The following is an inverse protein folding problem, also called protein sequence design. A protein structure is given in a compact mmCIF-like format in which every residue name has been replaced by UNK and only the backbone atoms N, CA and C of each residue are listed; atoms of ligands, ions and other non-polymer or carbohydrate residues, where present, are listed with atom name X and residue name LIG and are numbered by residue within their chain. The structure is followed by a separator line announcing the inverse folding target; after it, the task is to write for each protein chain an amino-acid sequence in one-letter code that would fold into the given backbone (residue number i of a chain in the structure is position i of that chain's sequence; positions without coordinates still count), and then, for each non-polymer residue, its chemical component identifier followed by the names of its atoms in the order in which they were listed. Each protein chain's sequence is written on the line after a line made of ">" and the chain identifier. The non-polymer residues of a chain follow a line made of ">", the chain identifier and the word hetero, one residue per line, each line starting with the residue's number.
data_IF_205387627590
#
_entry.id   IF_205387627590
#
_cell.length_a   1.000
_cell.length_b   1.000
_cell.length_c   1.000
_cell.angle_alpha   90.00
_cell.angle_beta   90.00
_cell.angle_gamma   90.00
#
_symmetry.space_group_name_H-M   'P 1'
#
loop_
_entity.id
_entity.type
_entity.pdbx_description
1 polymer ?
#
# COMPACT_ATOMS: atom_id res chain seq x y z
N UNK A 1 -1.39 -5.24 -13.47
CA UNK A 1 0.11 -5.94 -12.90
C UNK A 1 1.44 -5.90 -14.05
N UNK A 2 2.21 -5.94 -13.32
CA UNK A 2 3.29 -5.98 -13.89
C UNK A 2 4.61 -6.83 -13.95
N UNK A 3 5.04 -7.15 -14.75
CA UNK A 3 6.13 -8.24 -14.68
C UNK A 3 7.75 -8.26 -14.75
N UNK A 4 8.45 -7.15 -15.22
CA UNK A 4 9.39 -6.99 -15.27
C UNK A 4 9.99 -7.77 -16.04
N UNK A 5 9.79 -8.34 -17.09
CA UNK A 5 10.18 -9.16 -18.12
C UNK A 5 11.28 -8.29 -18.92
N UNK A 6 11.09 -7.21 -19.31
CA UNK A 6 11.55 -6.21 -20.34
C UNK A 6 10.21 -5.58 -21.70
N UNK A 7 9.25 -6.28 -20.70
CA UNK A 7 7.76 -5.41 -21.78
C UNK A 7 7.29 -4.79 -20.84
N UNK A 8 7.51 -4.22 -19.54
CA UNK A 8 6.46 -3.75 -18.74
C UNK A 8 5.68 -2.23 -19.47
N UNK A 9 6.19 -1.71 -20.11
CA UNK A 9 4.88 -1.16 -20.60
C UNK A 9 3.98 -1.04 -21.13
N UNK A 10 3.99 -2.42 -22.51
CA UNK A 10 3.14 -2.81 -23.06
C UNK A 10 2.12 -3.69 -21.75
N UNK A 11 2.59 -4.31 -21.10
CA UNK A 11 2.24 -4.64 -19.67
C UNK A 11 1.19 -4.09 -18.79
N UNK A 12 1.40 -2.88 -19.11
CA UNK A 12 1.39 -1.77 -18.11
C UNK A 12 0.10 -0.89 -18.73
N UNK A 13 -0.10 -0.50 -20.05
CA UNK A 13 -0.76 -0.57 -20.92
C UNK A 13 -2.20 -1.09 -20.85
N UNK A 14 -2.16 -2.17 -21.30
CA UNK A 14 -2.82 -3.37 -21.02
C UNK A 14 -3.65 -3.70 -20.23
N UNK A 15 -2.58 -3.61 -19.03
CA UNK A 15 -3.23 -3.80 -16.90
C UNK A 15 -4.20 -2.42 -16.83
N UNK A 16 -3.98 -1.33 -17.48
CA UNK A 16 -4.94 0.12 -16.89
C UNK A 16 -5.71 -0.56 -17.74
N UNK A 17 -5.91 -0.76 -18.89
CA UNK A 17 -7.14 -1.00 -19.67
C UNK A 17 -7.70 -1.66 -19.11
N UNK A 18 -7.58 -3.11 -18.88
CA UNK A 18 -8.40 -4.05 -18.24
C UNK A 18 -8.94 -3.20 -16.79
N UNK A 19 -8.23 -2.68 -15.87
CA UNK A 19 -8.31 -1.97 -14.54
C UNK A 19 -9.46 -0.71 -15.12
N UNK A 20 -9.86 -0.26 -16.27
CA UNK A 20 -11.16 0.36 -16.72
C UNK A 20 -12.19 -0.64 -16.89
N UNK A 21 -12.13 -1.61 -17.24
CA UNK A 21 -12.89 -2.61 -17.44
C UNK A 21 -13.95 -2.78 -16.29
N UNK A 22 -12.35 -2.90 -15.35
CA UNK A 22 -13.09 -3.60 -14.05
C UNK A 22 -14.10 -2.54 -13.65
N UNK A 23 -13.50 -1.42 -13.59
CA UNK A 23 -14.58 -0.15 -13.31
C UNK A 23 -15.57 0.10 -13.45
N UNK A 24 -16.14 -0.59 -14.91
CA UNK A 24 -16.94 -0.34 -15.45
C UNK A 24 -17.78 -1.34 -14.64
N UNK A 25 -16.92 -2.73 -14.66
CA UNK A 25 -18.11 -4.20 -13.83
C UNK A 25 -18.32 -3.39 -12.71
N UNK A 26 -18.04 -2.34 -12.02
CA UNK A 26 -18.53 -1.87 -10.28
C UNK A 26 -17.41 -2.38 -9.63
N UNK A 27 -16.40 -2.55 -10.09
CA UNK A 27 -14.80 -2.89 -9.21
C UNK A 27 -14.46 -1.41 -8.32
N UNK A 28 -14.65 -1.51 -7.04
CA UNK A 28 -14.61 0.04 -6.34
C UNK A 28 -13.16 0.22 -6.19
N UNK A 29 -12.38 -0.47 -5.64
CA UNK A 29 -10.67 -0.99 -5.56
C UNK A 29 -10.09 -1.41 -5.98
N UNK A 30 -8.96 -1.31 -6.62
CA UNK A 30 -7.78 -2.49 -7.18
C UNK A 30 -6.46 -2.76 -6.38
N UNK A 31 -5.93 -3.51 -5.65
CA UNK A 31 -4.32 -3.95 -5.07
C UNK A 31 -3.81 -3.99 -6.64
N UNK A 32 -3.00 -3.22 -6.59
CA UNK A 32 -1.90 -3.28 -8.05
C UNK A 32 -1.00 -3.92 -6.84
N UNK A 33 0.15 -4.92 -8.03
CA UNK A 33 0.88 -5.84 -7.56
C UNK A 33 1.67 -6.00 -8.73
N UNK A 34 2.73 -6.78 -8.49
CA UNK A 34 3.50 -7.77 -9.72
C UNK A 34 3.00 -8.67 -9.80
N UNK A 35 2.77 -9.04 -11.26
CA UNK A 35 2.16 -10.61 -11.93
C UNK A 35 2.76 -11.90 -11.22
N UNK A 36 3.63 -12.08 -11.54
CA UNK A 36 4.80 -12.98 -11.01
C UNK A 36 4.76 -14.02 -11.90
N UNK A 37 4.22 -14.22 -13.13
CA UNK A 37 3.55 -15.05 -13.83
C UNK A 37 4.93 -16.25 -14.51
N UNK A 38 6.47 -15.84 -14.26
CA UNK A 38 7.16 -16.08 -14.99
C UNK A 38 8.42 -16.20 -14.07
N UNK A 39 9.40 -17.14 -13.43
CA UNK A 39 10.75 -16.69 -13.03
C UNK A 39 11.61 -15.78 -13.22
N UNK A 40 11.55 -15.48 -14.70
CA UNK A 40 12.78 -14.93 -15.31
C UNK A 40 12.46 -13.44 -15.38
N UNK A 41 12.45 -13.05 -14.23
CA UNK A 41 12.39 -11.37 -14.43
C UNK A 41 13.43 -10.89 -13.10
N UNK A 42 13.41 -9.44 -13.70
CA UNK A 42 14.17 -8.33 -13.06
C UNK A 42 13.81 -7.32 -12.44
N UNK A 43 12.79 -8.17 -10.75
CA UNK A 43 11.76 -7.04 -9.87
C UNK A 43 12.93 -6.10 -9.46
N UNK A 44 12.93 -4.69 -9.45
CA UNK A 44 13.60 -4.12 -8.76
C UNK A 44 13.03 -3.61 -7.20
N UNK A 45 13.39 -4.38 -6.44
CA UNK A 45 12.91 -4.64 -5.20
C UNK A 45 13.50 -3.43 -3.93
N UNK A 46 12.49 -2.79 -3.09
CA UNK A 46 12.65 -1.07 -2.50
C UNK A 46 11.69 -1.00 -1.94
N UNK A 47 11.79 0.01 -0.56
CA UNK A 47 11.23 0.28 0.21
C UNK A 47 10.05 1.27 -0.86
N UNK A 48 8.72 1.39 -0.90
CA UNK A 48 7.64 1.77 -1.41
C UNK A 48 7.88 1.51 -3.01
N UNK A 49 8.47 0.88 -3.64
CA UNK A 49 8.84 0.86 -5.25
C UNK A 49 7.41 0.79 -5.92
N UNK A 50 6.19 0.32 -5.30
CA UNK A 50 5.37 -0.27 -6.21
C UNK A 50 4.03 1.48 -6.09
N UNK A 51 4.73 2.26 -5.67
CA UNK A 51 4.34 3.76 -5.61
C UNK A 51 4.01 4.52 -6.47
N UNK A 52 4.80 4.56 -7.63
CA UNK A 52 4.94 5.22 -9.00
C UNK A 52 4.08 4.52 -9.87
N UNK A 53 3.91 2.79 -9.95
CA UNK A 53 3.23 2.43 -10.42
C UNK A 53 1.56 1.95 -10.13
N UNK A 54 1.47 1.95 -8.55
CA UNK A 54 -0.03 2.57 -8.11
C UNK A 54 -0.04 3.67 -8.72
N UNK A 55 0.50 4.87 -8.31
CA UNK A 55 -0.07 6.00 -8.79
C UNK A 55 -0.64 6.28 -10.12
N UNK A 56 -0.04 5.65 -11.07
CA UNK A 56 -0.28 5.49 -13.22
C UNK A 56 -1.27 4.33 -13.14
N UNK A 57 -1.44 3.88 -12.35
CA UNK A 57 -3.12 3.21 -12.65
C UNK A 57 -4.26 4.08 -11.65
N UNK A 58 -4.15 4.34 -10.66
CA UNK A 58 -4.65 5.29 -9.73
C UNK A 58 -5.39 6.04 -10.90
N UNK A 59 -4.51 6.88 -11.52
CA UNK A 59 -4.34 8.51 -12.43
C UNK A 59 -4.89 7.85 -13.91
N UNK A 60 -4.80 6.73 -13.80
CA UNK A 60 -5.14 6.08 -16.14
C UNK A 60 -6.57 5.82 -15.73
N UNK A 61 -6.54 4.94 -14.98
CA UNK A 61 -8.09 4.02 -14.33
C UNK A 61 -9.35 4.72 -13.94
N UNK A 62 -8.50 5.69 -13.02
CA UNK A 62 -9.20 6.56 -12.43
C UNK A 62 -10.47 5.59 -10.91
N UNK A 63 -9.20 4.89 -10.81
CA UNK A 63 -9.75 3.81 -9.69
C UNK A 63 -9.24 3.98 -8.00
N UNK A 64 -9.37 4.08 -7.32
CA UNK A 64 -9.24 3.65 -6.26
C UNK A 64 -8.19 2.63 -5.69
N UNK A 65 -7.30 2.78 -5.37
CA UNK A 65 -5.68 2.02 -5.32
C UNK A 65 -5.54 1.65 -3.69
N UNK A 66 -4.97 0.14 -3.75
CA UNK A 66 -3.58 -0.01 -2.93
C UNK A 66 -2.20 -0.88 -3.21
N UNK A 67 -1.68 -0.83 -2.45
CA UNK A 67 -0.55 -1.20 -2.66
C UNK A 67 -0.20 -1.89 -1.55
N UNK A 68 1.00 -3.07 -1.87
CA UNK A 68 2.51 -3.29 -0.37
C UNK A 68 3.95 -3.24 -0.77
N UNK A 69 4.44 -3.93 0.02
CA UNK A 69 5.74 -3.74 -0.48
C UNK A 69 6.58 -2.45 0.19
N UNK A 70 7.00 -2.84 1.09
CA UNK A 70 8.15 -1.70 2.03
C UNK A 70 7.33 -0.44 2.29
N UNK A 71 6.12 -0.76 2.68
CA UNK A 71 4.89 0.83 3.35
C UNK A 71 4.78 0.39 4.95
N UNK A 72 5.63 -0.66 5.70
CA UNK A 72 5.77 -1.07 6.86
C UNK A 72 6.21 -0.04 7.66
N UNK A 73 6.98 0.76 7.88
CA UNK A 73 7.88 2.28 7.92
C UNK A 73 6.31 3.22 7.67
N UNK A 74 6.12 3.93 9.31
CA UNK A 74 4.67 4.62 9.42
C UNK A 74 5.31 6.01 8.40
N UNK A 75 6.01 6.74 8.40
CA UNK A 75 6.56 7.61 7.01
C UNK A 75 6.49 7.89 5.99
N UNK A 76 6.67 6.05 5.12
CA UNK A 76 6.61 5.99 3.74
C UNK A 76 4.49 5.78 3.67
N UNK A 77 4.35 5.18 4.29
CA UNK A 77 2.96 4.65 4.27
C UNK A 77 2.20 6.11 4.14
N UNK A 78 2.43 7.47 5.29
CA UNK A 78 2.08 8.41 5.62
C UNK A 78 2.37 9.24 3.67
N UNK A 79 3.40 9.59 3.35
CA UNK A 79 3.87 10.13 2.15
C UNK A 79 3.21 9.72 0.74
N UNK A 80 2.76 8.35 1.28
CA UNK A 80 2.40 7.73 -0.40
C UNK A 80 0.94 8.28 0.02
N UNK A 81 0.36 8.50 0.60
CA UNK A 81 -1.02 8.61 1.22
C UNK A 81 -1.29 10.15 0.41
N UNK A 82 -0.57 11.12 1.32
CA UNK A 82 -0.08 12.24 0.94
C UNK A 82 0.01 12.52 -0.48
N UNK A 83 0.88 12.35 -0.91
CA UNK A 83 1.49 12.26 -2.53
C UNK A 83 0.25 11.41 -3.60
N UNK A 84 -1.23 10.92 -3.05
CA UNK A 84 -2.00 10.36 -3.60
C UNK A 84 -1.99 9.14 -4.57
N UNK A 85 -0.41 8.75 -4.50
CA UNK A 85 -0.29 7.47 -4.82
C UNK A 85 -1.03 6.38 -4.61
N UNK A 86 -1.36 6.22 -3.25
CA UNK A 86 -2.35 5.33 -2.90
C UNK A 86 -3.74 5.45 -1.84
N UNK A 87 -4.52 5.43 -2.00
CA UNK A 87 -5.94 5.51 -1.18
C UNK A 87 -6.09 4.47 0.06
N UNK A 88 -5.29 3.27 0.51
CA UNK A 88 -5.07 2.51 1.19
C UNK A 88 -3.81 2.18 0.81
N UNK A 89 -3.07 1.96 2.57
CA UNK A 89 -1.89 1.12 2.28
C UNK A 89 -1.58 -0.25 3.01
N UNK A 90 -1.28 -0.67 2.31
CA UNK A 90 -1.25 -2.59 2.78
C UNK A 90 0.03 -2.94 3.23
N UNK A 91 0.19 -2.92 4.71
CA UNK A 91 1.34 -3.52 5.35
C UNK A 91 1.04 -4.93 5.89
N UNK A 92 2.03 -5.50 5.34
CA UNK A 92 1.89 -6.67 5.69
C UNK A 92 2.67 -7.67 7.18
N UNK A 93 3.96 -8.02 6.53
CA UNK A 93 5.41 -8.31 6.97
C UNK A 93 5.57 -7.56 8.53
N UNK A 94 5.20 -6.73 8.97
CA UNK A 94 5.33 -5.38 10.14
C UNK A 94 4.28 -5.81 10.78
N UNK A 95 2.82 -6.66 10.47
CA UNK A 95 1.74 -6.76 11.55
C UNK A 95 2.08 -8.28 11.99
N UNK A 96 3.03 -8.87 11.61
CA UNK A 96 3.36 -10.56 11.54
C UNK A 96 4.76 -10.13 12.43
N UNK A 97 5.48 -9.35 13.01
CA UNK A 97 7.03 -9.13 13.63
C UNK A 97 5.57 -8.06 15.11
N UNK A 98 4.79 -7.23 14.81
CA UNK A 98 4.12 -6.30 15.66
C UNK A 98 2.28 -6.37 15.39
N UNK A 99 1.68 -7.77 15.96
CA UNK A 99 0.36 -7.16 15.51
C UNK A 99 -0.45 -6.25 16.22
N UNK A 100 0.54 -4.90 17.00
CA UNK A 100 -0.22 -4.08 16.94
C UNK A 100 0.62 -2.36 16.04
N UNK A 101 1.30 -2.89 14.82
CA UNK A 101 2.30 -2.33 14.51
C UNK A 101 0.90 -0.92 13.95
N UNK A 102 -0.21 -1.14 13.92
CA UNK A 102 -0.88 0.50 13.60
C UNK A 102 -0.93 1.79 14.80
N UNK A 103 -1.09 0.85 16.47
CA UNK A 103 -0.57 1.87 17.24
C UNK A 103 1.06 2.17 16.94
N UNK A 104 1.69 1.31 16.90
CA UNK A 104 3.16 1.92 16.73
C UNK A 104 3.05 2.92 15.44
N UNK A 105 3.09 2.84 14.21
CA UNK A 105 2.30 4.02 13.26
C UNK A 105 2.06 5.11 14.19
N UNK A 106 1.10 4.63 14.77
CA UNK A 106 0.15 6.12 15.17
C UNK A 106 1.25 6.88 16.31
N UNK A 107 1.80 6.30 17.10
CA UNK A 107 2.81 6.84 17.84
C UNK A 107 3.86 7.55 16.78
N UNK A 108 4.40 7.00 15.86
CA UNK A 108 5.81 7.46 15.02
C UNK A 108 5.18 8.91 14.09
N UNK A 109 3.99 8.73 13.68
CA UNK A 109 3.05 9.87 13.37
C UNK A 109 2.64 11.01 14.11
N UNK A 110 2.61 11.20 15.27
CA UNK A 110 2.44 12.27 16.09
C UNK A 110 0.79 12.45 16.64
N UNK A 111 -0.06 10.78 16.19
CA UNK A 111 -1.26 10.77 16.52
C UNK A 111 -1.89 11.38 17.73
N UNK A 112 -3.03 12.37 17.86
CA UNK A 112 -3.69 12.55 19.53
C UNK A 112 -3.70 11.10 19.72
N UNK A 113 -3.57 10.99 21.26
CA UNK A 113 -3.89 9.95 22.13
C UNK A 113 -3.91 8.34 21.45
N UNK A 114 -2.65 8.46 20.58
CA UNK A 114 -2.42 7.39 19.94
C UNK A 114 -2.59 6.15 20.34
N UNK A 115 -2.24 5.63 21.81
CA UNK A 115 -2.43 4.64 22.63
C UNK A 115 -4.24 3.62 21.99
N UNK A 116 -5.14 4.62 21.96
CA UNK A 116 -6.36 4.68 21.79
C UNK A 116 -6.76 4.22 20.38
N UNK A 117 -5.83 3.40 19.53
CA UNK A 117 -5.58 2.77 18.27
C UNK A 117 -5.87 1.49 18.64
N UNK A 118 -5.16 1.22 20.14
CA UNK A 118 -5.66 -0.44 20.98
C UNK A 118 -7.23 0.23 21.41
N UNK A 119 -7.67 -0.62 22.11
CA UNK A 119 -8.83 -1.17 23.12
C UNK A 119 -8.46 -0.74 24.33
N UNK A 120 -9.56 -0.59 25.01
CA UNK A 120 -9.19 0.42 26.30
C UNK A 120 -8.49 -0.64 27.14
N UNK A 121 -8.63 -1.44 27.58
CA UNK A 121 -7.36 -2.38 28.47
C UNK A 121 -6.30 -2.24 27.93
N UNK A 122 -5.87 -1.76 27.02
CA UNK A 122 -4.39 -1.32 26.36
C UNK A 122 -4.25 -0.14 26.49
N UNK A 123 -5.06 0.77 26.24
CA UNK A 123 -4.59 2.07 25.80
C UNK A 123 -4.35 3.22 27.11
N UNK A 124 -5.55 2.72 28.02
CA UNK A 124 -5.57 2.98 29.57
C UNK A 124 -3.92 3.17 30.04
N UNK A 125 -3.69 1.71 30.10
CA UNK A 125 -1.89 1.53 30.63
C UNK A 125 -0.89 2.66 29.73
N UNK A 126 -1.18 2.29 28.76
CA UNK A 126 -0.18 3.17 27.42
C UNK A 126 0.27 4.62 27.73
N UNK A 127 -1.11 4.80 27.59
CA UNK A 127 -1.24 6.61 28.14
C UNK A 127 -0.22 7.05 29.30
N UNK A 128 -1.16 5.86 30.38
CA UNK A 128 -0.68 6.39 31.86
C UNK A 128 0.88 6.33 32.04
N UNK A 129 1.85 5.22 31.51
CA UNK A 129 3.10 5.42 32.19
C UNK A 129 3.95 5.40 30.60
N UNK A 130 3.38 6.40 29.59
CA UNK A 130 4.11 6.81 29.58
C UNK A 130 5.80 8.15 29.38
#
# INVERSE_FOLDING_TARGET
>A
MLEYDGRDEQTLEESIELARRFKAGGLDLLSVSVGFTIPDTKIPWGPAFMGPIAERVRREAKLPVTSAWGFGTPQLAEAALQANQLDLVSVGRAHLADPHWAYFAAKELGVEKASWTLPAPYAHWLERYR
#
